data_IF_414975348642
#
_entry.id   IF_414975348642
#
_cell.length_a   1.000
_cell.length_b   1.000
_cell.length_c   1.000
_cell.angle_alpha   90.00
_cell.angle_beta   90.00
_cell.angle_gamma   90.00
#
_symmetry.space_group_name_H-M   'P 1'
#
loop_
_entity.id
_entity.type
_entity.pdbx_description
1 polymer ?
#
# COMPACT_ATOMS: atom_id res chain seq x y z
N UNK A 1 -14.99 2.19 -12.19
CA UNK A 1 -13.38 2.01 -11.86
C UNK A 1 -12.82 1.30 -13.03
N UNK A 2 -11.82 2.32 -14.18
CA UNK A 2 -11.72 1.97 -15.95
C UNK A 2 -10.57 0.92 -15.75
N UNK A 3 -10.79 -0.12 -15.53
CA UNK A 3 -9.87 -1.53 -15.56
C UNK A 3 -8.34 -1.40 -16.69
N UNK A 4 -8.56 -0.77 -17.63
CA UNK A 4 -7.55 -0.04 -18.74
C UNK A 4 -6.61 0.54 -18.51
N UNK A 5 -6.90 1.49 -17.16
CA UNK A 5 -5.72 2.47 -16.59
C UNK A 5 -5.20 1.23 -16.08
N UNK A 6 -5.77 0.79 -15.45
CA UNK A 6 -5.00 -0.44 -14.25
C UNK A 6 -4.13 -0.89 -14.91
N UNK A 7 -4.41 -1.75 -15.66
CA UNK A 7 -3.86 -2.92 -16.54
C UNK A 7 -2.51 -2.26 -17.12
N UNK A 8 -2.88 -0.59 -17.78
CA UNK A 8 -1.92 0.17 -18.59
C UNK A 8 -0.99 0.49 -17.15
N UNK A 9 -0.96 0.21 -15.53
CA UNK A 9 -0.06 0.94 -14.50
C UNK A 9 0.64 -0.55 -14.40
N UNK A 10 -0.03 -1.22 -14.20
CA UNK A 10 -0.06 -2.42 -13.81
C UNK A 10 2.16 -3.12 -14.59
N UNK A 11 1.59 -2.88 -15.70
CA UNK A 11 1.79 -3.05 -17.21
C UNK A 11 3.72 -2.57 -17.45
N UNK A 12 3.37 -1.00 -17.12
CA UNK A 12 4.35 0.25 -17.11
C UNK A 12 4.97 -0.44 -15.86
N UNK A 13 4.74 -0.90 -14.47
CA UNK A 13 5.64 -1.51 -13.35
C UNK A 13 6.28 -2.76 -13.76
N UNK A 14 5.56 -3.49 -14.42
CA UNK A 14 6.61 -4.99 -14.77
C UNK A 14 7.70 -4.56 -16.01
N UNK A 15 7.42 -4.01 -17.05
CA UNK A 15 8.35 -3.68 -17.74
C UNK A 15 9.31 -2.60 -16.98
N UNK A 16 9.28 -1.67 -16.17
CA UNK A 16 10.38 -1.04 -15.29
C UNK A 16 11.07 -2.32 -14.39
N UNK A 17 9.99 -3.00 -13.85
CA UNK A 17 10.72 -4.30 -13.16
C UNK A 17 11.86 -4.81 -13.68
N UNK A 18 11.61 -5.33 -14.41
CA UNK A 18 12.18 -6.46 -15.31
C UNK A 18 13.48 -5.49 -16.03
N UNK A 19 12.88 -4.69 -16.89
CA UNK A 19 14.49 -3.64 -17.02
C UNK A 19 15.42 -3.60 -16.20
N UNK A 20 14.97 -3.17 -14.76
CA UNK A 20 15.42 -3.37 -13.44
C UNK A 20 16.36 -4.35 -13.39
N UNK A 21 15.74 -5.27 -13.15
CA UNK A 21 16.85 -6.83 -13.20
C UNK A 21 17.41 -7.61 -14.65
N UNK A 22 17.02 -6.63 -15.61
CA UNK A 22 17.87 -7.07 -16.40
C UNK A 22 19.25 -6.53 -16.40
N UNK A 23 19.09 -4.92 -16.24
CA UNK A 23 20.48 -4.14 -15.95
C UNK A 23 21.42 -4.68 -14.57
N UNK A 24 20.81 -4.70 -13.37
CA UNK A 24 21.28 -5.07 -12.55
C UNK A 24 21.97 -6.63 -12.95
N UNK A 25 21.35 -7.45 -13.61
CA UNK A 25 22.15 -8.85 -14.17
C UNK A 25 23.28 -8.67 -14.87
N UNK A 26 23.14 -8.04 -15.82
CA UNK A 26 24.23 -7.72 -16.59
C UNK A 26 25.73 -6.70 -16.06
N UNK A 27 25.04 -5.56 -15.60
CA UNK A 27 26.01 -5.26 -14.75
C UNK A 27 26.94 -6.40 -13.75
N UNK A 28 26.34 -7.05 -13.00
CA UNK A 28 26.63 -8.15 -12.24
C UNK A 28 27.51 -9.23 -13.08
N UNK A 29 27.22 -9.37 -14.19
CA UNK A 29 27.48 -10.43 -15.29
C UNK A 29 28.96 -9.85 -15.62
N UNK A 30 28.82 -8.45 -16.62
CA UNK A 30 29.80 -7.60 -16.70
C UNK A 30 31.36 -7.50 -16.12
N UNK A 31 30.80 -6.98 -14.52
CA UNK A 31 31.75 -7.11 -13.82
C UNK A 31 32.75 -7.98 -12.67
N UNK A 32 31.99 -9.37 -12.81
CA UNK A 32 32.65 -10.63 -12.74
C UNK A 32 33.31 -11.19 -14.08
N UNK A 33 33.10 -10.81 -15.34
CA UNK A 33 33.74 -11.39 -16.02
C UNK A 33 34.79 -10.79 -16.43
N UNK A 34 35.23 -9.39 -15.90
CA UNK A 34 36.66 -8.79 -15.97
C UNK A 34 37.24 -9.41 -14.81
N UNK A 35 36.33 -9.46 -13.51
CA UNK A 35 37.09 -9.33 -12.25
C UNK A 35 37.38 -10.66 -11.69
N UNK A 36 36.92 -11.52 -12.08
CA UNK A 36 36.86 -12.86 -11.51
C UNK A 36 38.12 -14.05 -12.62
N UNK A 37 37.81 -14.02 -13.80
CA UNK A 37 38.63 -14.90 -14.77
C UNK A 37 40.32 -13.81 -14.64
N UNK A 38 40.18 -12.08 -15.05
CA UNK A 38 41.24 -11.88 -14.70
C UNK A 38 42.06 -11.77 -13.00
N UNK A 39 41.97 -11.86 -12.15
CA UNK A 39 42.03 -11.97 -10.77
C UNK A 39 42.38 -13.45 -10.29
N UNK A 40 41.35 -14.62 -10.65
CA UNK A 40 41.77 -15.95 -10.04
C UNK A 40 41.12 -17.03 -11.18
N UNK A 41 41.57 -16.91 -12.54
CA UNK A 41 41.40 -17.42 -13.29
C UNK A 41 39.97 -18.72 -13.30
N UNK A 42 38.81 -17.56 -12.82
CA UNK A 42 37.73 -18.26 -12.62
C UNK A 42 37.26 -18.34 -13.67
N UNK A 43 35.55 -19.33 -13.68
CA UNK A 43 35.30 -19.60 -14.95
C UNK A 43 34.27 -18.41 -14.83
N UNK A 44 33.90 -18.49 -16.80
CA UNK A 44 32.99 -17.19 -16.99
C UNK A 44 31.99 -17.64 -16.79
N UNK A 45 31.20 -16.28 -16.54
CA UNK A 45 29.81 -16.47 -16.39
C UNK A 45 28.69 -16.54 -17.66
N UNK A 46 27.59 -16.78 -17.79
CA UNK A 46 26.84 -16.32 -18.66
C UNK A 46 25.89 -15.58 -17.74
N UNK A 47 24.99 -14.72 -18.39
CA UNK A 47 23.80 -14.38 -17.87
C UNK A 47 22.65 -15.25 -17.51
N UNK A 48 22.43 -15.90 -17.77
CA UNK A 48 21.47 -16.93 -17.35
C UNK A 48 21.98 -17.40 -15.92
N UNK A 49 23.24 -17.57 -15.92
CA UNK A 49 24.24 -18.20 -14.69
C UNK A 49 24.06 -16.98 -13.45
N UNK A 50 24.25 -15.40 -14.01
CA UNK A 50 24.16 -14.29 -13.15
C UNK A 50 22.63 -14.55 -12.67
N UNK A 51 22.03 -14.47 -13.18
CA UNK A 51 20.55 -14.42 -13.09
C UNK A 51 19.93 -15.64 -11.90
N UNK A 52 20.69 -16.36 -12.72
CA UNK A 52 20.29 -17.71 -11.86
C UNK A 52 20.71 -17.76 -10.36
N UNK A 53 22.16 -16.68 -10.07
CA UNK A 53 22.46 -16.98 -9.10
C UNK A 53 21.96 -15.60 -8.18
N UNK A 54 21.39 -14.46 -9.27
CA UNK A 54 20.41 -13.77 -8.15
C UNK A 54 18.85 -14.09 -7.60
N UNK A 55 18.49 -14.83 -8.59
CA UNK A 55 17.49 -15.73 -7.89
C UNK A 55 17.56 -16.55 -7.11
N UNK A 56 18.62 -17.41 -6.60
CA UNK A 56 18.88 -18.35 -5.38
C UNK A 56 19.49 -17.34 -4.74
N UNK A 57 20.46 -16.83 -4.41
CA UNK A 57 20.60 -15.78 -3.49
C UNK A 57 19.13 -14.73 -2.74
N UNK A 58 18.03 -14.07 -3.57
CA UNK A 58 16.82 -13.57 -3.67
C UNK A 58 15.92 -14.48 -2.85
N UNK A 59 16.40 -15.91 -3.75
CA UNK A 59 14.89 -17.41 -3.19
C UNK A 59 15.62 -17.02 -1.51
N UNK A 60 16.73 -17.40 -1.02
CA UNK A 60 17.43 -17.49 0.27
C UNK A 60 17.55 -16.56 1.19
N UNK A 61 17.56 -15.38 0.81
CA UNK A 61 17.28 -13.97 1.28
C UNK A 61 16.11 -12.97 1.46
N UNK A 62 15.12 -13.44 0.41
CA UNK A 62 14.37 -13.36 -0.14
C UNK A 62 12.74 -13.64 0.78
N UNK A 63 12.88 -15.15 0.55
CA UNK A 63 12.13 -16.17 1.41
C UNK A 63 11.73 -15.55 3.12
N UNK A 64 12.59 -15.04 3.33
CA UNK A 64 11.93 -14.11 4.86
C UNK A 64 12.34 -12.83 4.89
N UNK A 65 12.01 -11.94 3.68
CA UNK A 65 12.00 -10.86 3.84
C UNK A 65 11.70 -9.69 2.43
N UNK A 66 11.18 -10.34 1.52
CA UNK A 66 11.47 -9.58 0.26
C UNK A 66 10.28 -10.14 -0.70
N UNK A 67 8.59 -10.22 -0.91
CA UNK A 67 7.91 -10.38 -1.66
C UNK A 67 6.71 -9.86 -1.73
N UNK A 68 6.20 -8.74 -1.14
CA UNK A 68 5.24 -8.12 -1.14
C UNK A 68 5.40 -7.21 -0.53
N UNK A 69 5.36 -5.65 -0.04
CA UNK A 69 5.36 -4.51 0.90
C UNK A 69 4.63 -4.93 2.21
N UNK A 70 5.54 -5.36 3.16
CA UNK A 70 5.28 -5.42 4.42
C UNK A 70 5.23 -3.89 5.92
N UNK A 71 5.73 -3.15 4.72
CA UNK A 71 5.68 -1.90 5.47
C UNK A 71 4.67 -0.90 5.61
N UNK A 72 4.27 -1.06 4.62
CA UNK A 72 3.34 0.24 3.90
C UNK A 72 1.26 -0.31 4.71
N UNK A 73 1.40 -1.26 4.56
CA UNK A 73 0.25 -2.06 5.27
C UNK A 73 0.21 -1.97 6.45
N UNK A 74 1.29 -2.17 7.31
CA UNK A 74 1.49 -2.52 8.63
C UNK A 74 1.26 -0.99 9.55
N UNK A 75 1.77 -0.18 9.42
CA UNK A 75 1.24 0.79 9.07
C UNK A 75 0.24 1.79 8.87
N UNK A 76 -0.29 1.61 7.95
CA UNK A 76 -1.55 1.72 8.11
C UNK A 76 -2.63 1.05 8.61
N UNK A 77 -2.70 0.09 9.41
CA UNK A 77 -3.61 -0.62 10.12
C UNK A 77 -3.27 -0.13 11.16
N UNK A 78 -2.18 0.10 11.84
CA UNK A 78 -1.87 0.22 13.42
C UNK A 78 -2.69 1.68 12.96
N UNK A 79 -2.02 3.19 12.88
CA UNK A 79 -2.63 3.90 12.66
C UNK A 79 -3.70 4.19 12.42
N UNK A 80 -5.07 3.25 11.54
CA UNK A 80 -5.82 3.55 11.62
C UNK A 80 -6.70 3.07 12.99
N UNK A 81 -6.04 1.64 13.48
CA UNK A 81 -6.36 0.92 14.90
C UNK A 81 -6.06 2.61 16.11
N UNK A 82 -5.14 2.83 16.10
CA UNK A 82 -5.06 4.06 17.14
C UNK A 82 -5.92 5.16 16.86
N UNK A 83 -5.88 5.87 15.84
CA UNK A 83 -6.79 6.66 15.70
C UNK A 83 -8.11 6.29 15.77
N UNK A 84 -8.99 4.59 15.54
CA UNK A 84 -9.67 4.29 16.29
C UNK A 84 -10.24 4.07 17.69
N UNK A 85 -9.17 3.99 18.45
CA UNK A 85 -9.11 3.59 20.01
C UNK A 85 -9.14 4.91 20.72
N UNK A 86 -8.91 5.94 19.66
CA UNK A 86 -8.87 7.28 19.92
C UNK A 86 -9.99 7.91 20.08
N UNK A 87 -10.99 7.75 18.72
CA UNK A 87 -12.20 7.88 18.95
C UNK A 87 -12.85 7.50 20.08
N UNK A 88 -12.98 5.70 19.97
CA UNK A 88 -13.72 5.29 21.06
C UNK A 88 -13.81 6.01 22.53
N UNK A 89 -12.34 5.92 23.38
CA UNK A 89 -12.23 6.34 24.13
C UNK A 89 -12.48 8.08 24.41
N UNK A 90 -12.26 9.08 23.21
CA UNK A 90 -13.22 10.26 23.29
C UNK A 90 -14.63 9.96 23.17
N UNK A 91 -15.50 9.15 22.71
CA UNK A 91 -16.80 9.19 22.66
C UNK A 91 -16.96 8.48 24.07
N UNK A 92 -16.77 7.60 24.32
CA UNK A 92 -16.62 6.95 26.16
C UNK A 92 -16.81 7.97 26.94
N UNK A 93 -16.07 8.88 27.12
CA UNK A 93 -15.92 9.94 28.12
C UNK A 93 -17.29 10.87 27.93
N UNK A 94 -17.86 11.23 26.97
CA UNK A 94 -19.37 12.20 27.17
C UNK A 94 -20.24 11.90 27.03
N UNK A 95 -21.28 12.40 27.55
CA UNK A 95 -22.28 12.35 28.54
C UNK A 95 -23.29 11.94 27.32
N UNK A 96 -24.44 11.34 27.33
CA UNK A 96 -25.56 11.00 25.99
C UNK A 96 -26.10 12.41 25.54
N UNK A 97 -26.07 13.15 25.80
CA UNK A 97 -26.75 14.48 25.30
C UNK A 97 -25.87 14.89 24.07
N UNK A 98 -24.17 15.08 24.69
CA UNK A 98 -22.83 16.06 23.89
C UNK A 98 -22.99 15.10 22.84
N UNK A 99 -22.57 13.60 23.03
CA UNK A 99 -22.51 12.11 22.19
C UNK A 99 -23.60 12.85 21.09
N UNK A 100 -25.51 13.28 21.30
CA UNK A 100 -25.89 13.16 20.22
C UNK A 100 -25.38 14.37 18.84
N UNK A 101 -25.43 15.39 19.92
CA UNK A 101 -25.14 16.55 19.34
C UNK A 101 -24.29 17.00 18.38
N UNK A 102 -22.60 15.94 18.61
CA UNK A 102 -21.66 15.61 18.41
C UNK A 102 -21.84 15.13 17.11
N UNK A 103 -22.37 13.68 17.34
CA UNK A 103 -22.88 12.78 16.29
C UNK A 103 -23.70 13.14 14.99
N UNK A 104 -24.92 13.97 15.05
CA UNK A 104 -25.07 15.32 14.51
C UNK A 104 -24.27 16.34 13.56
N UNK A 105 -23.46 16.60 14.14
CA UNK A 105 -22.25 17.36 13.28
C UNK A 105 -21.29 16.82 12.75
N UNK A 106 -21.44 15.53 13.15
CA UNK A 106 -20.13 14.44 12.48
C UNK A 106 -20.80 14.25 11.02
N UNK A 107 -22.09 13.53 11.11
CA UNK A 107 -23.45 13.46 10.08
C UNK A 107 -23.77 14.49 9.38
N UNK A 108 -23.23 15.73 9.48
CA UNK A 108 -23.67 17.19 8.56
C UNK A 108 -22.46 17.37 7.81
N UNK A 109 -20.94 17.14 8.37
CA UNK A 109 -20.00 17.72 7.74
C UNK A 109 -19.12 16.12 7.18
N UNK A 110 -19.23 15.21 7.79
CA UNK A 110 -18.41 14.04 7.33
C UNK A 110 -19.37 12.97 5.93
N UNK A 111 -20.99 13.10 6.57
CA UNK A 111 -22.05 12.30 5.71
C UNK A 111 -22.18 12.10 4.29
N UNK A 112 -22.39 11.20 3.97
CA UNK A 112 -22.47 10.80 2.34
C UNK A 112 -23.78 12.28 1.83
N UNK A 113 -23.26 12.18 0.53
CA UNK A 113 -24.62 13.05 0.67
C UNK A 113 -25.91 13.46 0.78
N UNK A 114 -26.41 12.11 0.48
CA UNK A 114 -28.06 11.80 0.49
C UNK A 114 -28.63 11.42 2.61
N UNK A 115 -27.58 11.89 3.26
CA UNK A 115 -27.94 11.13 4.61
C UNK A 115 -27.44 13.34 5.21
N UNK A 116 -27.25 14.06 4.41
CA UNK A 116 -26.94 15.27 4.40
C UNK A 116 -28.23 16.30 4.80
N UNK A 117 -28.99 16.09 3.88
CA UNK A 117 -30.57 16.32 3.32
C UNK A 117 -31.58 16.18 4.44
N UNK A 118 -31.79 14.78 5.17
CA UNK A 118 -32.62 14.20 6.20
C UNK A 118 -33.04 15.18 7.31
N UNK A 119 -32.00 16.37 7.56
CA UNK A 119 -31.82 17.09 8.84
C UNK A 119 -31.94 18.32 8.77
N UNK A 120 -33.01 18.65 7.75
CA UNK A 120 -33.68 19.83 7.41
C UNK A 120 -35.13 19.75 7.38
N UNK A 121 -35.53 18.50 7.72
CA UNK A 121 -36.90 18.01 7.48
C UNK A 121 -37.63 18.03 8.16
N UNK A 122 -37.22 18.29 9.40
CA UNK A 122 -38.56 18.95 10.91
C UNK A 122 -38.44 19.85 11.30
N UNK A 123 -38.92 20.52 11.49
CA UNK A 123 -40.25 20.62 12.06
C UNK A 123 -41.27 21.45 11.91
N UNK A 124 -42.46 21.20 11.09
CA UNK A 124 -43.70 22.09 10.72
C UNK A 124 -44.57 21.23 10.16
N UNK A 125 -45.10 20.06 9.83
CA UNK A 125 -46.23 19.17 8.99
C UNK A 125 -47.13 18.56 10.20
N UNK A 126 -47.07 18.34 11.11
CA UNK A 126 -47.89 17.71 12.39
C UNK A 126 -48.52 18.17 12.72
N UNK A 127 -49.08 19.27 12.96
CA UNK A 127 -50.09 20.56 13.48
C UNK A 127 -51.45 21.05 12.97
N UNK A 128 -51.08 20.46 11.72
CA UNK A 128 -52.51 20.99 11.07
C UNK A 128 -53.31 19.37 9.88
N UNK A 129 -53.80 18.75 10.54
CA UNK A 129 -54.72 18.31 10.06
C UNK A 129 -55.51 17.78 11.26
#
# INVERSE_FOLDING_TARGET
MNRKFWALRVLKFIVLGTLFVAVMGYATMSLWNWLVPELFHGPVISFWQTLGLLLLTRLLTGFKGGGGRPGFSRKWQQHRNDWKQKMESRMAGMTPEEQEKFRQKMRASCGPPWMRRSAFETPQTAAAE
#
